data_IF_834870256800
#
_entry.id   IF_834870256800
#
_cell.length_a   1.000
_cell.length_b   1.000
_cell.length_c   1.000
_cell.angle_alpha   90.00
_cell.angle_beta   90.00
_cell.angle_gamma   90.00
#
_symmetry.space_group_name_H-M   'P 1'
#
loop_
_entity.id
_entity.type
_entity.pdbx_description
1 polymer ?
#
# COMPACT_ATOMS: atom_id res chain seq x y z
N UNK A 1 3.32 2.45 -3.07
CA UNK A 1 2.33 2.07 -2.28
C UNK A 1 1.79 3.37 -1.86
N UNK A 2 0.29 3.97 -1.40
CA UNK A 2 -0.36 5.33 -1.46
C UNK A 2 -1.22 4.82 -0.07
N UNK A 3 -1.49 6.23 0.75
CA UNK A 3 -2.50 6.60 1.35
C UNK A 3 -3.32 7.73 1.18
N UNK A 4 -4.44 7.60 1.47
CA UNK A 4 -5.63 8.67 1.28
C UNK A 4 -5.96 9.10 2.72
N UNK A 5 -6.30 10.20 3.07
CA UNK A 5 -7.62 10.57 4.45
C UNK A 5 -8.91 11.25 3.88
N UNK A 6 -9.75 10.93 4.06
CA UNK A 6 -10.95 11.51 3.83
C UNK A 6 -11.35 12.64 5.26
N UNK A 7 -11.38 14.17 4.58
CA UNK A 7 -12.23 14.55 6.09
C UNK A 7 -13.31 14.62 6.51
N UNK A 8 -14.62 14.24 5.18
CA UNK A 8 -15.69 13.61 5.46
C UNK A 8 -16.16 12.69 5.99
N UNK A 9 -15.47 11.72 5.94
CA UNK A 9 -16.16 10.34 6.73
C UNK A 9 -14.96 9.63 7.68
N UNK A 10 -14.02 10.71 8.18
CA UNK A 10 -12.87 10.66 9.07
C UNK A 10 -12.23 9.43 8.62
N UNK A 11 -12.02 9.39 7.66
CA UNK A 11 -11.36 7.52 7.64
C UNK A 11 -10.32 7.68 6.78
N UNK A 12 -9.08 6.61 6.87
CA UNK A 12 -8.12 6.50 5.99
C UNK A 12 -8.29 5.50 5.03
N UNK A 13 -7.64 5.34 4.01
CA UNK A 13 -7.70 4.22 3.05
C UNK A 13 -6.27 4.40 2.87
N UNK A 14 -5.63 2.81 2.38
CA UNK A 14 -4.18 2.36 2.06
C UNK A 14 -4.57 1.71 0.88
N UNK A 15 -3.30 1.83 -0.43
CA UNK A 15 -3.47 0.51 -1.38
C UNK A 15 -2.18 0.56 -2.23
N UNK A 16 -2.13 -0.23 -2.81
CA UNK A 16 -0.60 -0.84 -3.52
C UNK A 16 -0.79 -1.51 -4.89
N UNK A 17 0.37 -1.25 -5.85
CA UNK A 17 0.32 -2.70 -6.59
C UNK A 17 1.11 -2.99 -6.62
N UNK A 18 1.18 -4.10 -6.88
CA UNK A 18 2.82 -5.13 -7.48
C UNK A 18 3.40 -5.07 -8.36
N UNK A 19 3.62 -4.45 -9.21
CA UNK A 19 4.09 -4.15 -10.59
C UNK A 19 6.09 -5.45 -10.85
N UNK A 20 5.81 -6.45 -11.41
CA UNK A 20 7.25 -6.88 -11.89
C UNK A 20 8.16 -5.97 -12.52
N UNK A 21 9.39 -7.25 -12.95
CA UNK A 21 10.63 -6.54 -13.17
C UNK A 21 10.13 -5.77 -14.62
N UNK A 22 9.69 -6.24 -15.28
CA UNK A 22 9.03 -5.77 -17.33
C UNK A 22 7.95 -4.17 -16.56
N UNK A 23 7.48 -3.71 -15.37
CA UNK A 23 6.52 -2.74 -15.55
C UNK A 23 5.43 -3.56 -15.28
N UNK A 24 5.02 -4.64 -15.90
CA UNK A 24 3.58 -5.12 -16.04
C UNK A 24 2.73 -5.42 -14.31
N UNK A 25 1.81 -5.09 -14.24
CA UNK A 25 0.36 -5.05 -12.87
C UNK A 25 0.91 -6.97 -12.56
N UNK A 26 0.52 -6.79 -11.56
CA UNK A 26 0.87 -8.44 -11.17
C UNK A 26 -0.40 -8.72 -10.26
N UNK A 27 -0.51 -7.74 -9.24
CA UNK A 27 -1.30 -7.55 -8.05
C UNK A 27 -1.76 -6.32 -7.57
N UNK A 28 -2.76 -5.90 -7.19
CA UNK A 28 -3.50 -4.82 -5.92
C UNK A 28 -3.93 -5.09 -4.77
N UNK A 29 -4.18 -4.10 -3.93
CA UNK A 29 -4.80 -4.27 -2.46
C UNK A 29 -5.05 -3.03 -2.23
N UNK A 30 -6.20 -2.72 -1.50
CA UNK A 30 -6.87 -1.58 -1.07
C UNK A 30 -7.24 -2.18 0.01
N UNK A 31 -7.70 -0.68 1.24
CA UNK A 31 -7.88 -1.02 2.31
C UNK A 31 -8.35 -0.16 2.91
N UNK A 32 -9.27 0.24 3.80
CA UNK A 32 -10.02 1.29 4.59
C UNK A 32 -9.54 1.21 5.96
N UNK A 33 -9.22 1.98 6.52
CA UNK A 33 -8.93 2.30 7.95
C UNK A 33 -9.85 2.81 8.46
N UNK A 34 -10.15 2.75 9.90
CA UNK A 34 -11.17 3.91 10.69
C UNK A 34 -10.02 4.78 10.70
N UNK A 35 -10.38 6.52 11.59
CA UNK A 35 -9.35 7.94 11.56
C UNK A 35 -8.12 7.27 12.17
N UNK A 36 -7.18 7.26 11.77
CA UNK A 36 -5.71 7.08 11.68
C UNK A 36 -4.87 8.33 11.45
N UNK A 37 -3.50 8.27 11.45
CA UNK A 37 -2.83 9.02 11.05
C UNK A 37 -2.03 8.94 9.44
N UNK A 38 -2.26 9.72 8.83
CA UNK A 38 -1.41 9.71 7.32
C UNK A 38 -0.28 8.39 7.29
N UNK A 39 0.67 9.21 8.28
CA UNK A 39 1.89 8.56 8.16
C UNK A 39 1.60 6.96 8.95
N UNK A 40 0.74 6.17 9.97
CA UNK A 40 0.63 5.25 10.13
C UNK A 40 -0.20 4.19 9.05
N UNK A 41 -0.91 5.47 7.96
CA UNK A 41 -1.82 4.65 7.12
C UNK A 41 -1.18 4.37 5.97
N UNK A 42 0.39 5.08 5.72
CA UNK A 42 1.25 4.63 4.72
C UNK A 42 2.15 3.54 5.03
N UNK A 43 2.47 3.40 6.42
CA UNK A 43 2.85 2.16 6.93
C UNK A 43 2.49 1.35 6.88
N UNK A 44 1.16 0.95 7.11
CA UNK A 44 -0.40 0.06 6.57
C UNK A 44 -0.23 -0.51 5.64
N UNK A 45 0.33 0.82 4.72
CA UNK A 45 0.17 -0.04 2.92
C UNK A 45 1.54 -0.68 2.74
N UNK A 46 2.68 0.00 3.42
CA UNK A 46 4.11 -0.61 3.22
C UNK A 46 3.81 -1.98 3.57
N UNK A 47 3.51 -2.57 5.11
CA UNK A 47 3.61 -3.69 5.88
C UNK A 47 2.52 -4.37 5.08
N UNK A 48 1.45 -4.44 4.69
CA UNK A 48 0.59 -5.00 4.03
C UNK A 48 0.79 -5.67 2.51
N UNK A 49 1.58 -4.65 1.88
CA UNK A 49 2.37 -4.91 0.13
C UNK A 49 3.11 -5.85 0.41
N UNK A 50 4.48 -5.51 1.60
CA UNK A 50 5.40 -6.82 1.97
C UNK A 50 4.99 -7.80 2.06
N UNK A 51 4.04 -7.95 2.64
CA UNK A 51 3.05 -9.27 3.51
C UNK A 51 2.64 -10.17 2.17
N UNK A 52 1.94 -9.07 1.28
CA UNK A 52 1.11 -9.85 0.26
C UNK A 52 2.35 -10.19 -1.20
N UNK A 53 3.57 -9.65 -1.22
CA UNK A 53 4.27 -9.82 -2.07
C UNK A 53 5.21 -11.25 -1.27
N UNK A 54 6.04 -11.42 -0.30
CA UNK A 54 6.20 -12.46 0.15
C UNK A 54 5.29 -13.76 0.37
N UNK A 55 3.93 -13.70 0.71
CA UNK A 55 2.98 -14.64 0.69
C UNK A 55 2.52 -15.23 -0.80
N UNK A 56 2.97 -14.28 -1.78
CA UNK A 56 3.18 -14.98 -3.38
C UNK A 56 4.43 -15.23 -4.06
N UNK A 57 5.50 -15.31 -2.70
CA UNK A 57 6.74 -16.17 -3.33
C UNK A 57 8.08 -15.35 -3.82
N UNK A 58 7.33 -14.01 -3.81
CA UNK A 58 8.62 -12.75 -4.28
C UNK A 58 9.87 -12.64 -3.21
N UNK A 59 11.11 -12.73 -3.77
CA UNK A 59 12.35 -12.66 -2.98
C UNK A 59 12.92 -10.91 -3.02
N UNK A 60 12.53 -10.83 -4.08
CA UNK A 60 13.25 -9.14 -4.50
C UNK A 60 12.25 -8.55 -4.69
N UNK A 61 11.73 -7.31 -4.04
CA UNK A 61 11.16 -6.47 -3.93
C UNK A 61 11.48 -5.17 -3.32
N UNK A 62 11.33 -4.33 -4.16
CA UNK A 62 11.51 -3.14 -4.81
C UNK A 62 10.37 -1.87 -4.02
N UNK A 63 9.79 -1.13 -2.55
CA UNK A 63 9.05 -0.58 -2.61
C UNK A 63 9.32 0.89 -2.73
N UNK A 64 8.44 1.71 -3.61
CA UNK A 64 8.18 2.68 -4.14
C UNK A 64 6.91 3.40 -3.41
N UNK A 65 7.41 4.47 -2.68
CA UNK A 65 6.08 5.30 -2.19
C UNK A 65 6.33 6.72 -2.82
N UNK A 66 4.83 7.26 -2.71
CA UNK A 66 5.08 8.59 -3.11
C UNK A 66 5.18 9.45 -2.03
N UNK A 67 5.74 10.45 -1.79
CA UNK A 67 6.58 11.40 -0.51
C UNK A 67 5.43 12.86 -0.17
N UNK A 68 4.13 12.81 -1.00
CA UNK A 68 3.13 13.91 -0.68
C UNK A 68 2.82 13.91 0.67
#
# INVERSE_FOLDING_TARGET
CDGAYSYRNNKTAYGGLLINHIGMYAWGFARSLEANSIVQTKLWGIFHGLRLALAKGFTHICITLDSS
#
